data_IF_114398378072
#
_entry.id   IF_114398378072
#
_cell.length_a   1.000
_cell.length_b   1.000
_cell.length_c   1.000
_cell.angle_alpha   90.00
_cell.angle_beta   90.00
_cell.angle_gamma   90.00
#
_symmetry.space_group_name_H-M   'P 1'
#
loop_
_entity.id
_entity.type
_entity.pdbx_description
1 polymer ?
#
# COMPACT_ATOMS: atom_id res chain seq x y z
N UNK A 1 -13.19 -15.47 -16.07
CA UNK A 1 -12.41 -15.06 -15.14
C UNK A 1 -13.72 -15.27 -14.05
N UNK A 2 -13.14 -15.53 -12.47
CA UNK A 2 -14.37 -15.50 -11.36
C UNK A 2 -14.61 -14.14 -10.84
N UNK A 3 -13.30 -13.42 -10.51
CA UNK A 3 -13.18 -11.49 -10.00
C UNK A 3 -14.06 -10.88 -10.77
N UNK A 4 -14.72 -9.63 -9.92
CA UNK A 4 -15.22 -8.81 -10.56
C UNK A 4 -13.89 -7.73 -10.51
N UNK A 5 -14.29 -6.50 -12.10
CA UNK A 5 -12.77 -5.64 -11.74
C UNK A 5 -12.96 -4.77 -11.01
N UNK A 6 -11.95 -4.18 -10.84
CA UNK A 6 -11.77 -3.49 -9.45
C UNK A 6 -12.03 -1.76 -9.38
N UNK A 7 -11.85 -1.26 -11.02
CA UNK A 7 -12.20 -0.31 -11.85
C UNK A 7 -13.57 -0.48 -12.55
N UNK A 8 -14.01 0.95 -12.56
CA UNK A 8 -15.26 1.28 -13.58
C UNK A 8 -14.31 1.79 -14.58
N UNK A 9 -14.80 1.26 -15.72
CA UNK A 9 -14.02 1.43 -17.08
C UNK A 9 -15.19 1.80 -18.07
N UNK A 10 -16.59 2.08 -17.90
CA UNK A 10 -17.68 2.37 -18.42
C UNK A 10 -17.62 3.71 -19.33
N UNK A 11 -16.51 4.79 -19.18
CA UNK A 11 -16.84 5.88 -19.74
C UNK A 11 -15.42 6.00 -20.59
N UNK A 12 -14.63 4.91 -20.82
CA UNK A 12 -13.18 4.64 -21.46
C UNK A 12 -12.40 5.35 -20.59
N UNK A 13 -12.53 5.43 -19.83
CA UNK A 13 -11.38 5.97 -18.88
C UNK A 13 -10.43 7.33 -19.05
N UNK A 14 -11.54 8.00 -19.71
CA UNK A 14 -11.15 9.63 -19.97
C UNK A 14 -10.79 10.09 -18.37
N UNK A 15 -9.24 10.53 -18.82
CA UNK A 15 -8.69 11.39 -17.68
C UNK A 15 -8.04 12.38 -17.88
N UNK A 16 -8.14 12.76 -19.15
CA UNK A 16 -7.52 14.21 -19.52
C UNK A 16 -7.91 15.09 -18.75
N UNK A 17 -7.39 16.10 -18.34
CA UNK A 17 -7.98 17.67 -17.98
C UNK A 17 -8.56 18.37 -19.25
N UNK A 18 -9.63 18.86 -19.59
CA UNK A 18 -10.21 19.37 -20.89
C UNK A 18 -9.73 20.38 -21.28
N UNK A 19 -8.79 20.98 -20.79
CA UNK A 19 -7.84 22.36 -21.76
C UNK A 19 -6.93 21.84 -21.70
N UNK A 20 -6.03 20.55 -21.50
CA UNK A 20 -4.87 20.23 -21.80
C UNK A 20 -5.62 19.42 -23.18
N UNK A 21 -6.42 18.87 -23.00
CA UNK A 21 -6.97 18.02 -23.88
C UNK A 21 -7.56 19.10 -25.26
N UNK A 22 -8.36 19.78 -25.14
CA UNK A 22 -8.56 21.02 -26.08
C UNK A 22 -7.17 21.65 -26.80
N UNK A 23 -6.11 22.17 -25.43
CA UNK A 23 -4.86 22.35 -26.21
C UNK A 23 -4.31 21.56 -27.20
N UNK A 24 -4.11 19.97 -26.54
CA UNK A 24 -3.50 19.07 -27.48
C UNK A 24 -4.15 18.71 -28.96
N UNK A 25 -5.69 18.95 -29.02
CA UNK A 25 -6.40 18.41 -30.17
C UNK A 25 -6.26 19.78 -30.86
N UNK A 26 -6.10 21.07 -30.79
CA UNK A 26 -5.74 22.04 -31.18
C UNK A 26 -4.38 22.13 -31.67
N UNK A 27 -3.39 21.87 -31.16
CA UNK A 27 -1.83 21.55 -32.01
C UNK A 27 -2.08 20.74 -33.06
N UNK A 28 -2.63 19.46 -32.70
CA UNK A 28 -2.70 18.69 -33.69
C UNK A 28 -3.56 18.79 -34.98
N UNK A 29 -4.92 19.81 -34.83
CA UNK A 29 -5.16 20.16 -36.22
C UNK A 29 -4.26 21.56 -36.80
N UNK A 30 -3.52 22.17 -36.20
CA UNK A 30 -2.44 22.90 -36.42
C UNK A 30 -1.64 22.52 -36.86
N UNK A 31 -1.39 21.08 -36.61
CA UNK A 31 0.04 20.10 -37.66
C UNK A 31 -1.15 19.57 -39.27
N UNK A 32 -1.97 20.18 -39.49
CA UNK A 32 -2.83 19.30 -40.74
C UNK A 32 -3.51 17.72 -40.24
N UNK A 33 -3.65 17.50 -38.92
CA UNK A 33 -4.00 15.82 -38.52
C UNK A 33 -4.92 16.37 -37.59
N UNK A 34 -5.62 15.21 -37.78
CA UNK A 34 -7.26 14.83 -36.90
C UNK A 34 -6.58 14.41 -35.42
N UNK A 35 -7.20 15.27 -34.76
CA UNK A 35 -6.93 14.66 -33.39
C UNK A 35 -7.86 13.27 -32.83
N UNK A 36 -8.43 12.55 -33.96
CA UNK A 36 -9.38 11.35 -33.13
C UNK A 36 -9.12 10.34 -34.29
N UNK A 37 -7.56 10.86 -35.28
CA UNK A 37 -7.27 9.89 -36.01
C UNK A 37 -5.54 9.13 -35.17
N UNK A 38 -5.69 7.68 -35.54
CA UNK A 38 -4.59 7.43 -35.39
C UNK A 38 -3.13 7.71 -35.48
N UNK A 39 -1.88 7.44 -34.65
CA UNK A 39 -0.85 7.79 -35.26
C UNK A 39 -0.38 6.70 -36.73
N UNK A 40 0.19 7.72 -37.61
CA UNK A 40 0.40 6.88 -38.89
C UNK A 40 1.80 6.25 -39.14
N UNK A 41 2.54 6.61 -38.01
CA UNK A 41 3.89 5.89 -37.99
C UNK A 41 4.47 6.13 -36.54
N UNK A 42 5.46 5.12 -36.31
CA UNK A 42 5.79 4.86 -34.54
C UNK A 42 6.90 6.25 -34.70
N UNK A 43 7.37 6.16 -33.46
CA UNK A 43 8.31 7.04 -32.85
C UNK A 43 9.78 6.57 -33.66
N UNK A 44 10.66 7.83 -34.01
CA UNK A 44 11.92 7.05 -34.53
C UNK A 44 13.17 6.14 -33.57
N UNK A 45 12.64 6.03 -32.21
CA UNK A 45 13.30 5.52 -31.16
C UNK A 45 12.51 3.82 -30.98
N UNK A 46 11.45 3.48 -31.78
CA UNK A 46 11.11 1.95 -31.88
C UNK A 46 11.17 1.71 -32.98
N UNK A 47 11.97 0.94 -33.48
CA UNK A 47 11.99 0.45 -34.85
C UNK A 47 11.82 -1.10 -34.79
N UNK A 48 10.99 -1.72 -36.35
CA UNK A 48 10.68 -2.59 -36.61
C UNK A 48 11.62 -3.26 -37.42
N UNK A 49 12.04 -4.60 -36.59
CA UNK A 49 13.16 -5.39 -37.36
C UNK A 49 12.35 -6.75 -38.27
N UNK A 50 12.53 -6.55 -39.60
CA UNK A 50 11.01 -7.15 -40.51
C UNK A 50 11.80 -8.82 -40.84
N UNK A 51 12.70 -8.86 -39.63
CA UNK A 51 12.87 -10.64 -40.04
C UNK A 51 13.19 -10.86 -38.63
N UNK A 52 12.31 -10.32 -37.59
CA UNK A 52 12.28 -10.35 -36.17
C UNK A 52 11.02 -10.40 -35.43
N UNK A 53 10.43 -9.08 -35.94
CA UNK A 53 9.31 -8.24 -35.43
C UNK A 53 8.08 -8.91 -36.35
N UNK A 54 6.68 -8.72 -35.67
CA UNK A 54 5.16 -8.85 -36.40
C UNK A 54 4.58 -8.32 -35.61
N UNK A 55 3.65 -7.66 -37.07
CA UNK A 55 3.09 -7.01 -36.73
C UNK A 55 1.41 -7.12 -37.09
N UNK A 56 0.42 -7.62 -36.24
CA UNK A 56 -0.96 -7.99 -36.36
C UNK A 56 -1.77 -7.49 -35.26
N UNK A 57 -3.16 -7.54 -35.64
CA UNK A 57 -4.17 -7.12 -34.63
C UNK A 57 -5.21 -8.21 -34.95
N UNK A 58 -4.84 -9.07 -35.47
CA UNK A 58 -5.81 -10.80 -35.83
C UNK A 58 -5.31 -11.59 -34.91
N UNK A 59 -5.85 -12.37 -34.08
CA UNK A 59 -5.76 -13.20 -33.54
C UNK A 59 -4.87 -14.46 -33.39
N UNK A 60 -5.70 -14.95 -34.52
CA UNK A 60 -5.24 -16.46 -34.93
C UNK A 60 -3.99 -16.51 -35.91
N UNK A 61 -3.27 -15.09 -36.59
CA UNK A 61 -2.33 -14.52 -36.80
C UNK A 61 -1.03 -14.86 -35.76
N UNK A 62 -1.72 -14.35 -34.70
CA UNK A 62 -0.04 -14.26 -33.84
C UNK A 62 -0.60 -15.15 -32.80
N UNK A 63 -1.56 -15.91 -32.86
CA UNK A 63 -1.63 -17.42 -31.89
C UNK A 63 -0.44 -18.37 -33.34
N UNK A 64 -0.80 -18.36 -34.21
CA UNK A 64 0.25 -19.14 -35.76
C UNK A 64 1.59 -18.34 -35.52
N UNK A 65 1.70 -17.41 -35.14
CA UNK A 65 3.28 -17.15 -34.98
C UNK A 65 3.83 -17.91 -33.83
N UNK A 66 3.25 -17.84 -32.69
CA UNK A 66 3.72 -18.43 -31.58
C UNK A 66 3.91 -20.04 -31.50
N UNK A 67 3.09 -20.60 -31.98
CA UNK A 67 2.86 -21.96 -32.83
C UNK A 67 3.90 -22.48 -33.57
N UNK A 68 3.66 -21.68 -34.61
CA UNK A 68 5.14 -21.76 -35.71
C UNK A 68 6.63 -21.63 -35.39
N UNK A 69 6.96 -20.42 -34.24
CA UNK A 69 8.05 -20.37 -33.66
C UNK A 69 8.81 -21.30 -32.23
N UNK A 70 7.55 -21.69 -31.71
CA UNK A 70 7.61 -23.04 -30.35
C UNK A 70 7.73 -22.14 -29.27
N UNK A 71 7.16 -20.85 -29.32
CA UNK A 71 7.01 -19.73 -27.91
C UNK A 71 5.86 -20.16 -27.50
N UNK A 72 6.46 -20.81 -26.15
CA UNK A 72 5.88 -20.98 -24.79
C UNK A 72 6.01 -20.04 -23.94
N UNK A 73 6.61 -19.13 -23.48
CA UNK A 73 6.68 -17.82 -22.45
C UNK A 73 6.49 -16.68 -23.20
N UNK A 74 5.55 -16.20 -22.51
CA UNK A 74 5.24 -14.82 -23.21
C UNK A 74 5.13 -14.28 -22.06
N UNK A 75 6.11 -12.56 -22.42
CA UNK A 75 5.77 -11.39 -21.73
C UNK A 75 4.92 -10.37 -22.10
N UNK A 76 3.75 -10.25 -21.52
CA UNK A 76 2.82 -9.32 -22.29
C UNK A 76 2.92 -7.94 -21.55
N UNK A 77 2.93 -6.41 -22.46
CA UNK A 77 3.22 -5.38 -21.78
C UNK A 77 2.19 -4.44 -23.19
N UNK A 78 1.87 -3.00 -22.65
CA UNK A 78 1.42 -2.54 -23.33
C UNK A 78 0.25 -1.56 -22.64
N UNK A 79 -0.62 -1.11 -23.09
CA UNK A 79 -1.67 0.24 -22.59
C UNK A 79 -2.97 -0.35 -22.44
N UNK A 80 -3.97 0.20 -21.66
CA UNK A 80 -5.48 -0.46 -21.57
C UNK A 80 -5.28 -2.09 -21.12
N UNK A 81 -4.48 -2.07 -19.95
CA UNK A 81 -4.50 -3.35 -19.49
C UNK A 81 -5.94 -3.95 -18.99
N UNK A 82 -6.51 -3.59 -18.85
CA UNK A 82 -8.08 -4.01 -18.46
C UNK A 82 -8.59 -4.50 -19.16
N UNK A 83 -8.10 -3.27 -20.70
CA UNK A 83 -9.29 -4.29 -21.96
C UNK A 83 -8.05 -4.94 -23.03
N UNK A 84 -7.31 -4.22 -23.50
CA UNK A 84 -6.70 -5.02 -24.61
C UNK A 84 -5.60 -6.00 -24.31
N UNK A 85 -4.82 -5.64 -23.30
CA UNK A 85 -4.16 -6.71 -22.55
C UNK A 85 -4.15 -7.80 -21.93
N UNK A 86 -5.34 -7.57 -21.26
CA UNK A 86 -6.27 -8.01 -20.71
C UNK A 86 -6.91 -9.22 -21.64
N UNK A 87 -7.92 -8.69 -22.05
CA UNK A 87 -8.93 -8.95 -23.01
C UNK A 87 -8.69 -9.50 -24.53
N UNK A 88 -7.88 -9.07 -24.91
CA UNK A 88 -7.90 -9.44 -26.54
C UNK A 88 -7.90 -10.86 -26.64
N UNK A 89 -8.37 -11.72 -28.36
CA UNK A 89 -8.34 -12.91 -28.63
C UNK A 89 -6.68 -13.36 -28.22
N UNK A 90 -5.17 -12.51 -28.19
CA UNK A 90 -4.05 -13.06 -27.99
C UNK A 90 -4.21 -12.34 -26.64
N UNK A 91 -4.69 -11.85 -26.08
CA UNK A 91 -4.26 -10.77 -24.22
C UNK A 91 -3.85 -12.34 -23.39
N UNK A 92 -3.45 -11.46 -22.34
CA UNK A 92 -3.52 -12.30 -21.00
C UNK A 92 -4.31 -13.43 -20.72
N UNK A 93 -5.43 -13.16 -20.65
CA UNK A 93 -6.24 -14.35 -20.21
C UNK A 93 -6.95 -15.47 -20.84
N UNK A 94 -6.42 -15.09 -22.47
CA UNK A 94 -6.74 -16.41 -23.45
C UNK A 94 -5.16 -17.28 -23.49
N UNK A 95 -3.94 -16.06 -23.24
CA UNK A 95 -2.73 -16.96 -23.55
C UNK A 95 -2.64 -18.00 -21.96
N UNK A 96 -3.29 -17.67 -20.41
CA UNK A 96 -3.26 -18.40 -19.68
C UNK A 96 -4.11 -19.54 -19.79
N UNK A 97 -5.33 -19.29 -20.25
CA UNK A 97 -5.98 -20.18 -21.00
C UNK A 97 -5.49 -21.86 -21.49
N UNK A 98 -5.11 -20.88 -22.69
CA UNK A 98 -4.97 -22.18 -23.49
C UNK A 98 -3.02 -22.51 -22.96
N UNK A 99 -2.89 -21.93 -21.68
CA UNK A 99 -1.20 -23.18 -21.42
C UNK A 99 -0.39 -22.31 -21.94
N UNK A 100 -0.10 -20.56 -21.90
CA UNK A 100 1.52 -20.47 -22.39
C UNK A 100 1.27 -20.28 -20.71
N UNK A 101 3.21 -19.90 -21.02
CA UNK A 101 3.54 -19.72 -19.45
C UNK A 101 3.80 -18.26 -19.89
N UNK A 102 2.02 -17.32 -19.14
CA UNK A 102 2.32 -15.92 -19.58
C UNK A 102 2.36 -15.17 -18.27
N UNK A 103 3.51 -13.97 -18.39
CA UNK A 103 3.05 -13.04 -17.06
C UNK A 103 2.41 -11.43 -18.05
N UNK A 104 2.44 -10.81 -16.93
CA UNK A 104 2.58 -9.27 -17.22
C UNK A 104 3.79 -8.56 -16.67
N UNK A 105 4.22 -7.88 -17.76
CA UNK A 105 5.38 -6.43 -17.30
C UNK A 105 4.65 -5.29 -16.18
N UNK A 106 4.47 -5.29 -15.42
CA UNK A 106 3.52 -4.79 -14.83
C UNK A 106 3.79 -3.30 -14.35
N UNK A 107 5.02 -2.91 -14.32
CA UNK A 107 5.95 -1.47 -14.35
C UNK A 107 5.84 -0.97 -16.33
N UNK A 108 5.84 -1.51 -16.26
CA UNK A 108 5.14 -1.11 -18.46
C UNK A 108 3.97 -1.03 -19.11
N UNK A 109 3.31 -0.88 -18.16
CA UNK A 109 1.61 -1.18 -18.31
C UNK A 109 0.81 -0.28 -17.82
N UNK A 110 -0.33 0.18 -18.65
CA UNK A 110 -1.30 1.57 -17.66
C UNK A 110 -2.53 1.27 -18.10
N UNK A 111 -3.78 1.24 -16.93
CA UNK A 111 -4.68 0.74 -17.10
C UNK A 111 -6.05 2.34 -17.82
N UNK A 112 -6.55 1.73 -18.70
CA UNK A 112 -7.91 2.77 -19.10
C UNK A 112 -9.05 2.61 -17.59
N UNK A 113 -8.35 4.29 -17.21
CA UNK A 113 -9.13 4.16 -15.79
C UNK A 113 -9.79 5.90 -15.89
N UNK A 114 -10.31 6.35 -15.43
CA UNK A 114 -11.41 7.78 -14.86
C UNK A 114 -10.81 7.94 -13.55
N UNK A 115 -10.07 8.43 -13.03
CA UNK A 115 -10.13 9.44 -11.48
C UNK A 115 -11.40 9.45 -11.04
N UNK A 116 -11.91 10.12 -11.80
CA UNK A 116 -13.80 10.62 -11.19
C UNK A 116 -14.56 9.32 -11.31
N UNK A 117 -14.12 8.35 -11.48
CA UNK A 117 -14.74 7.20 -11.63
C UNK A 117 -14.67 6.10 -10.20
N UNK A 118 -15.66 5.45 -10.05
CA UNK A 118 -15.50 4.20 -8.98
C UNK A 118 -14.14 3.50 -9.66
N UNK A 119 -12.94 3.58 -8.34
CA UNK A 119 -13.35 3.62 -7.03
C UNK A 119 -12.33 4.90 -6.38
N UNK A 120 -12.52 6.08 -7.42
CA UNK A 120 -12.20 7.40 -6.63
C UNK A 120 -10.98 7.45 -6.41
N UNK A 121 -9.59 6.91 -7.22
CA UNK A 121 -8.16 6.48 -6.59
C UNK A 121 -7.54 6.86 -7.63
N UNK A 122 -6.31 7.51 -7.49
CA UNK A 122 -5.61 8.44 -8.47
C UNK A 122 -5.21 7.19 -9.59
N UNK A 123 -5.39 7.61 -11.03
CA UNK A 123 -4.78 7.12 -12.12
C UNK A 123 -4.08 5.51 -11.60
N UNK A 124 -2.70 6.32 -11.66
CA UNK A 124 -1.91 4.89 -11.17
C UNK A 124 -2.32 4.13 -9.84
N UNK A 125 -3.13 4.17 -9.14
CA UNK A 125 -3.74 3.19 -7.97
C UNK A 125 -4.52 1.72 -8.51
N UNK A 126 -5.26 2.58 -9.95
CA UNK A 126 -6.23 1.75 -10.99
C UNK A 126 -5.34 1.02 -11.29
N UNK A 127 -4.48 1.66 -11.77
CA UNK A 127 -3.15 0.88 -12.64
C UNK A 127 -2.93 -0.46 -11.53
N UNK A 128 -2.32 -0.16 -9.95
CA UNK A 128 -2.13 -1.06 -9.16
C UNK A 128 -3.45 -2.01 -9.11
N UNK A 129 -4.22 -1.88 -8.80
CA UNK A 129 -5.55 -2.64 -8.76
C UNK A 129 -6.05 -3.31 -9.75
N UNK A 130 -5.61 -3.27 -10.99
CA UNK A 130 -6.08 -4.37 -12.36
C UNK A 130 -4.47 -4.45 -12.25
N UNK A 131 -3.76 -4.50 -11.91
CA UNK A 131 -2.15 -5.91 -11.84
C UNK A 131 -2.46 -6.39 -10.82
N UNK A 132 -2.52 -6.32 -9.26
CA UNK A 132 -3.41 -7.31 -8.46
C UNK A 132 -4.47 -7.82 -9.10
N UNK A 133 -5.70 -7.69 -9.44
CA UNK A 133 -6.89 -8.58 -9.80
C UNK A 133 -6.05 -9.39 -11.31
N UNK A 134 -5.37 -9.09 -11.86
CA UNK A 134 -4.67 -10.09 -12.74
C UNK A 134 -4.05 -11.05 -12.19
N UNK A 135 -2.74 -10.44 -11.23
CA UNK A 135 -2.30 -11.72 -10.10
C UNK A 135 -3.13 -12.33 -9.30
N UNK A 136 -3.94 -12.38 -9.25
CA UNK A 136 -5.02 -12.98 -8.10
C UNK A 136 -5.50 -14.19 -9.21
N UNK A 137 -6.26 -13.93 -10.32
CA UNK A 137 -6.90 -14.48 -11.11
C UNK A 137 -6.95 -15.05 -12.48
N UNK A 138 -5.53 -14.67 -13.39
CA UNK A 138 -4.97 -14.80 -14.39
C UNK A 138 -4.08 -15.68 -14.29
N UNK A 139 -2.87 -14.50 -14.34
CA UNK A 139 -1.17 -15.16 -14.24
C UNK A 139 -0.09 -14.11 -13.21
N UNK A 140 0.97 -14.48 -12.80
CA UNK A 140 1.94 -14.14 -12.54
C UNK A 140 2.30 -12.21 -13.35
N UNK A 141 2.66 -11.57 -12.56
CA UNK A 141 3.60 -10.74 -13.09
C UNK A 141 4.87 -10.58 -12.71
N UNK A 142 5.78 -9.61 -13.87
CA UNK A 142 7.42 -9.28 -13.36
C UNK A 142 7.28 -7.74 -13.61
N UNK A 143 8.45 -7.22 -12.95
CA UNK A 143 8.98 -5.99 -13.34
C UNK A 143 10.34 -5.68 -14.57
N UNK A 144 10.50 -4.62 -15.03
CA UNK A 144 11.17 -4.66 -16.04
C UNK A 144 13.09 -4.70 -15.17
N UNK A 145 13.12 -4.22 -14.56
CA UNK A 145 14.61 -4.74 -13.84
C UNK A 145 14.99 -6.16 -13.80
N UNK A 146 13.83 -6.85 -13.73
CA UNK A 146 14.06 -8.54 -13.25
C UNK A 146 14.62 -9.25 -14.92
N UNK A 147 14.76 -8.40 -15.89
CA UNK A 147 15.27 -8.51 -17.35
C UNK A 147 16.42 -7.75 -17.64
N UNK A 148 16.59 -6.42 -17.50
CA UNK A 148 17.45 -5.48 -17.60
C UNK A 148 18.05 -4.94 -16.54
N UNK A 149 18.12 -5.41 -15.72
CA UNK A 149 18.77 -4.95 -14.36
C UNK A 149 18.37 -3.44 -13.33
N UNK A 150 18.89 -2.68 -12.96
CA UNK A 150 18.43 -1.65 -12.03
C UNK A 150 17.56 -1.34 -10.95
N UNK A 151 16.79 -0.75 -11.69
CA UNK A 151 15.49 -0.24 -10.88
C UNK A 151 14.41 -0.41 -11.48
N UNK A 152 12.78 -0.87 -11.09
CA UNK A 152 11.86 -0.96 -12.24
C UNK A 152 11.11 0.72 -12.14
N UNK A 153 10.86 0.45 -14.03
CA UNK A 153 10.54 1.43 -14.51
C UNK A 153 9.08 2.35 -13.56
N UNK A 154 9.07 3.71 -13.08
CA UNK A 154 8.36 4.09 -12.19
C UNK A 154 7.71 5.27 -13.33
N UNK A 155 6.57 5.63 -13.94
CA UNK A 155 6.11 6.82 -14.45
C UNK A 155 6.33 8.30 -14.00
N UNK A 156 6.88 9.16 -14.42
CA UNK A 156 7.37 10.35 -14.14
C UNK A 156 6.19 11.06 -13.12
N UNK A 157 5.05 11.11 -13.66
CA UNK A 157 4.39 11.84 -13.02
C UNK A 157 4.05 11.04 -11.80
N UNK A 158 3.79 9.56 -11.39
CA UNK A 158 3.43 8.87 -10.13
C UNK A 158 4.46 9.55 -9.19
N UNK A 159 4.18 10.77 -8.43
CA UNK A 159 4.90 10.90 -7.14
C UNK A 159 4.30 10.37 -5.78
N UNK A 160 3.58 9.56 -5.71
CA UNK A 160 2.50 9.14 -4.55
C UNK A 160 3.56 8.43 -3.72
N UNK A 161 3.72 8.91 -2.04
CA UNK A 161 4.52 8.52 -1.36
C UNK A 161 3.99 6.72 -1.33
N UNK A 162 4.94 6.05 -1.16
CA UNK A 162 4.93 4.58 -0.61
C UNK A 162 4.56 4.43 0.55
N UNK A 163 3.57 3.80 0.89
CA UNK A 163 2.88 3.38 2.40
C UNK A 163 3.28 1.59 2.04
N UNK A 164 4.00 0.93 2.78
CA UNK A 164 3.63 -0.45 3.60
C UNK A 164 3.10 -1.00 4.29
N UNK A 165 2.46 -1.13 4.51
CA UNK A 165 1.38 -1.82 6.15
C UNK A 165 1.40 -3.36 6.08
N UNK A 166 2.45 -3.65 7.13
CA UNK A 166 2.69 -4.73 7.49
C UNK A 166 2.00 -5.67 8.78
N UNK A 167 0.32 -6.15 8.44
CA UNK A 167 -0.20 -6.96 9.04
C UNK A 167 -0.03 -8.08 9.65
N UNK A 168 -0.01 -8.44 10.65
CA UNK A 168 0.20 -9.74 11.30
C UNK A 168 -0.38 -10.02 12.72
N UNK A 169 -1.22 -9.12 12.81
CA UNK A 169 -2.49 -9.47 13.93
C UNK A 169 -3.99 -10.28 13.75
N UNK A 170 -4.21 -10.88 14.63
CA UNK A 170 -5.93 -11.35 14.09
C UNK A 170 -6.83 -11.10 15.28
N UNK A 171 -6.29 -10.43 16.57
CA UNK A 171 -7.04 -10.41 17.17
C UNK A 171 -8.28 -8.59 16.98
N UNK A 172 -7.54 -7.67 16.42
CA UNK A 172 -8.46 -6.80 15.70
C UNK A 172 -8.72 -6.55 14.68
N UNK A 173 -8.65 -7.88 14.10
CA UNK A 173 -9.55 -8.02 12.57
C UNK A 173 -8.55 -7.15 11.81
N UNK A 174 -7.48 -6.64 12.24
CA UNK A 174 -6.81 -5.31 11.09
C UNK A 174 -6.64 -5.66 9.36
N UNK A 175 -6.15 -7.29 8.92
CA UNK A 175 -5.99 -7.96 7.98
C UNK A 175 -7.29 -7.76 7.47
N UNK A 176 -8.57 -7.17 7.91
CA UNK A 176 -9.97 -6.69 7.06
C UNK A 176 -9.98 -4.85 7.09
N UNK A 177 -9.79 -4.51 8.32
CA UNK A 177 -10.22 -2.94 8.82
C UNK A 177 -9.20 -2.09 7.69
N UNK A 178 -7.53 -2.44 7.55
CA UNK A 178 -6.79 -1.89 6.94
C UNK A 178 -6.97 -1.78 5.56
N UNK A 179 -6.72 -2.93 5.01
CA UNK A 179 -7.14 -3.17 3.48
C UNK A 179 -7.93 -2.38 2.96
N UNK A 180 -9.43 -2.24 3.72
CA UNK A 180 -10.03 -1.28 3.44
C UNK A 180 -10.21 0.26 3.48
N UNK A 181 -9.28 0.37 4.93
CA UNK A 181 -9.19 1.79 4.96
C UNK A 181 -7.92 2.35 4.04
N UNK A 182 -7.04 1.53 3.68
CA UNK A 182 -6.22 2.19 2.33
C UNK A 182 -6.82 1.89 1.22
N UNK A 183 -8.19 1.25 0.72
CA UNK A 183 -8.84 1.46 -0.70
C UNK A 183 -9.50 2.77 -0.34
N UNK A 184 -10.38 3.15 0.76
CA UNK A 184 -11.12 4.12 1.00
C UNK A 184 -10.41 5.33 1.18
N UNK A 185 -9.48 5.71 1.82
CA UNK A 185 -9.09 6.67 1.88
C UNK A 185 -7.68 7.33 1.55
N UNK A 186 -7.04 6.24 0.90
CA UNK A 186 -5.33 6.28 0.79
C UNK A 186 -5.13 6.46 -0.67
N UNK A 187 -5.93 5.36 -1.57
CA UNK A 187 -5.59 5.30 -3.13
C UNK A 187 -5.51 6.56 -4.17
N UNK A 188 -5.77 7.75 -3.56
CA UNK A 188 -6.15 9.23 -4.00
C UNK A 188 -4.41 9.72 -4.51
N UNK A 189 -3.69 9.57 -3.22
CA UNK A 189 -2.56 10.40 -2.80
C UNK A 189 -1.40 9.36 -2.52
N UNK A 190 -1.19 8.10 -2.41
CA UNK A 190 -0.87 7.41 -1.70
C UNK A 190 -0.04 6.05 -2.42
N UNK A 191 0.64 5.09 -2.86
CA UNK A 191 0.70 4.10 -3.07
C UNK A 191 0.85 3.47 -2.13
N UNK A 192 0.08 2.07 -1.69
CA UNK A 192 -0.59 0.79 -0.63
C UNK A 192 0.06 0.06 -1.05
N UNK A 193 1.23 -0.90 -0.49
CA UNK A 193 1.31 -2.09 -0.46
C UNK A 193 1.38 -2.93 0.83
N UNK A 194 0.05 -3.58 1.45
CA UNK A 194 -0.35 -5.05 1.88
C UNK A 194 0.56 -6.13 1.93
N UNK A 195 1.19 -6.09 3.35
CA UNK A 195 1.73 -7.16 3.39
C UNK A 195 1.12 -8.01 4.47
N UNK A 196 0.39 -9.26 4.72
CA UNK A 196 0.21 -10.17 5.40
C UNK A 196 1.09 -11.31 5.84
N UNK A 197 1.08 -11.52 7.06
CA UNK A 197 1.77 -12.61 7.93
C UNK A 197 0.96 -13.79 6.87
N UNK A 198 2.35 -14.84 6.58
CA UNK A 198 1.56 -15.91 6.27
C UNK A 198 0.64 -16.70 7.11
N UNK A 199 -0.58 -18.05 6.44
CA UNK A 199 -1.10 -18.35 6.82
C UNK A 199 -0.39 -20.09 7.30
N UNK A 200 0.48 -19.95 6.59
CA UNK A 200 1.39 -21.20 6.97
C UNK A 200 2.64 -21.43 7.89
N UNK A 201 3.08 -19.98 7.95
CA UNK A 201 4.02 -19.49 8.94
C UNK A 201 3.39 -18.23 9.45
N UNK A 202 2.69 -18.30 10.53
CA UNK A 202 2.56 -16.95 11.08
C UNK A 202 3.32 -15.95 11.43
N UNK A 203 4.84 -16.53 11.82
CA UNK A 203 5.96 -15.31 11.54
C UNK A 203 6.83 -14.78 10.33
N UNK A 204 6.64 -15.25 9.36
CA UNK A 204 6.72 -15.11 7.97
C UNK A 204 5.73 -14.00 7.35
N UNK A 205 6.58 -12.92 6.90
CA UNK A 205 5.73 -11.92 5.71
C UNK A 205 6.03 -12.18 4.38
N UNK A 206 5.64 -12.56 3.62
CA UNK A 206 6.51 -13.18 2.03
C UNK A 206 5.73 -11.77 1.48
N UNK A 207 7.10 -11.10 0.72
CA UNK A 207 6.76 -9.88 -0.44
C UNK A 207 7.31 -8.68 0.87
N UNK A 208 8.35 -8.70 2.29
CA UNK A 208 8.20 -7.72 3.25
C UNK A 208 9.40 -7.00 2.67
N UNK A 209 10.26 -7.46 1.16
CA UNK A 209 11.42 -7.07 0.73
C UNK A 209 10.62 -5.37 0.23
N UNK A 210 9.68 -5.29 0.12
CA UNK A 210 8.96 -4.03 -0.52
C UNK A 210 9.38 -2.83 0.76
N UNK A 211 9.98 -3.07 1.86
CA UNK A 211 9.46 -2.40 2.58
C UNK A 211 11.20 -1.24 2.39
N UNK A 212 12.18 -2.00 1.57
CA UNK A 212 12.94 -0.80 1.38
C UNK A 212 12.72 0.09 0.26
N UNK A 213 11.66 0.05 -0.46
CA UNK A 213 11.28 1.12 -1.37
C UNK A 213 9.89 1.68 -0.84
N UNK A 214 9.90 1.42 0.67
CA UNK A 214 8.64 2.31 1.67
C UNK A 214 9.51 3.73 1.97
N UNK A 215 8.51 4.58 1.99
CA UNK A 215 8.20 6.23 2.38
C UNK A 215 7.96 6.22 4.07
N UNK A 216 6.79 5.19 4.37
CA UNK A 216 6.35 5.27 5.21
C UNK A 216 5.80 3.28 5.54
N UNK A 217 6.22 2.84 6.73
CA UNK A 217 6.24 1.64 6.93
C UNK A 217 4.89 2.13 8.30
N UNK A 218 3.47 1.15 8.29
CA UNK A 218 2.27 0.91 8.82
C UNK A 218 2.68 -0.62 9.39
N UNK A 219 2.51 -0.56 10.61
CA UNK A 219 3.07 -1.76 11.74
C UNK A 219 1.66 -1.87 12.31
N UNK A 220 1.10 -3.17 11.78
CA UNK A 220 -0.20 -3.78 12.90
C UNK A 220 0.09 -5.13 13.23
N UNK A 221 1.17 -5.51 13.70
CA UNK A 221 1.84 -6.92 13.96
C UNK A 221 1.34 -7.33 15.49
N UNK A 222 1.80 -8.58 15.74
CA UNK A 222 1.26 -9.07 17.17
C UNK A 222 2.28 -10.06 17.69
N UNK A 223 2.75 -10.26 18.47
CA UNK A 223 4.11 -11.22 18.92
C UNK A 223 4.34 -12.38 18.11
N UNK A 224 5.14 -11.61 16.76
CA UNK A 224 5.85 -11.94 16.00
C UNK A 224 7.34 -12.26 16.02
N UNK A 225 8.07 -13.51 15.76
CA UNK A 225 9.60 -13.28 15.58
C UNK A 225 10.04 -13.97 14.08
N UNK A 226 9.54 -13.14 13.29
CA UNK A 226 10.05 -13.10 11.85
C UNK A 226 11.60 -13.62 11.57
N UNK A 227 12.33 -14.31 10.38
CA UNK A 227 13.43 -14.67 10.06
C UNK A 227 14.32 -13.77 10.17
N UNK A 228 15.70 -13.52 10.80
CA UNK A 228 16.31 -12.61 10.85
C UNK A 228 16.31 -11.56 9.48
N UNK A 229 16.51 -12.08 8.48
CA UNK A 229 16.50 -11.63 7.11
C UNK A 229 15.21 -10.50 7.08
N UNK A 230 13.87 -11.21 7.72
CA UNK A 230 12.73 -10.40 6.95
C UNK A 230 12.76 -9.36 8.16
N UNK A 231 12.90 -8.90 9.26
CA UNK A 231 13.30 -8.06 10.51
C UNK A 231 14.44 -7.14 10.23
N UNK A 232 15.44 -7.62 9.59
CA UNK A 232 16.20 -6.48 8.89
C UNK A 232 15.85 -5.53 7.96
N UNK A 233 14.94 -5.45 6.95
CA UNK A 233 13.99 -4.46 6.13
C UNK A 233 13.49 -3.15 7.48
N UNK A 234 12.40 -4.22 8.34
CA UNK A 234 12.02 -3.11 9.39
C UNK A 234 13.27 -2.58 10.20
N UNK A 235 14.26 -2.79 10.64
CA UNK A 235 15.27 -2.56 11.05
C UNK A 235 15.87 -1.23 10.19
N UNK A 236 16.35 -1.48 9.17
CA UNK A 236 17.08 -0.61 7.73
C UNK A 236 15.76 1.06 7.60
N UNK A 237 14.79 0.36 7.37
CA UNK A 237 13.65 1.58 7.51
C UNK A 237 13.78 2.48 8.73
N UNK A 238 13.74 1.73 9.62
CA UNK A 238 14.00 2.36 11.26
C UNK A 238 15.33 3.61 11.18
N UNK A 239 16.55 2.62 10.73
CA UNK A 239 17.59 3.21 10.51
C UNK A 239 17.86 4.44 10.13
N UNK A 240 17.19 4.58 8.43
CA UNK A 240 17.50 5.28 7.61
C UNK A 240 16.38 6.50 7.97
N UNK A 241 15.87 6.73 9.29
CA UNK A 241 14.96 7.94 9.65
C UNK A 241 14.00 7.55 9.14
N UNK A 242 13.23 6.70 8.33
CA UNK A 242 12.08 6.86 7.49
C UNK A 242 10.77 6.83 8.51
N UNK A 243 9.57 7.43 8.47
CA UNK A 243 8.01 7.24 8.87
C UNK A 243 7.98 5.83 9.56
N UNK A 244 7.39 6.23 10.93
CA UNK A 244 6.54 4.44 10.74
C UNK A 244 5.61 4.59 11.59
N UNK A 245 4.47 4.42 11.30
CA UNK A 245 3.50 4.09 12.11
C UNK A 245 2.87 2.84 12.65
N UNK A 246 2.29 2.74 14.03
CA UNK A 246 1.96 1.38 14.60
C UNK A 246 0.21 1.75 15.12
N UNK A 247 -0.21 0.40 15.27
CA UNK A 247 -1.93 0.81 16.02
C UNK A 247 -1.87 -0.66 16.72
N UNK A 248 -2.39 -0.64 18.27
CA UNK A 248 -2.92 -1.61 18.94
C UNK A 248 -1.64 -2.34 19.14
N UNK A 249 -1.34 -3.51 18.48
CA UNK A 249 -0.46 -4.85 19.33
C UNK A 249 1.05 -4.55 18.51
N UNK A 250 1.20 -2.94 17.77
CA UNK A 250 2.57 -2.84 17.89
C UNK A 250 3.33 -2.48 18.25
N UNK A 251 3.64 -1.79 19.67
CA UNK A 251 4.10 -2.11 20.59
C UNK A 251 4.63 -3.09 21.01
N UNK A 252 4.19 -3.96 20.82
CA UNK A 252 4.91 -5.25 20.89
C UNK A 252 4.76 -6.76 19.79
N UNK A 253 4.99 -5.75 18.67
CA UNK A 253 5.21 -6.14 17.42
C UNK A 253 6.33 -7.19 17.02
N UNK A 254 7.03 -7.28 17.99
CA UNK A 254 8.56 -8.48 16.94
C UNK A 254 8.92 -8.75 18.40
N UNK A 255 8.18 -9.23 19.21
CA UNK A 255 8.85 -9.94 20.58
C UNK A 255 7.66 -11.20 21.38
N UNK A 256 7.72 -11.91 21.81
CA UNK A 256 7.00 -13.19 22.45
C UNK A 256 6.82 -12.42 24.00
N UNK A 257 5.93 -13.09 24.25
CA UNK A 257 5.27 -12.58 25.58
C UNK A 257 6.33 -13.66 26.48
N UNK A 258 7.55 -13.28 27.80
CA UNK A 258 7.81 -14.16 28.17
C UNK A 258 8.59 -15.34 28.06
N UNK A 259 9.00 -15.11 26.27
CA UNK A 259 9.48 -16.24 25.92
C UNK A 259 10.91 -16.10 24.77
N UNK A 260 11.90 -16.84 24.84
CA UNK A 260 12.93 -16.04 24.08
C UNK A 260 12.38 -16.74 22.69
N UNK A 261 12.79 -16.04 21.48
CA UNK A 261 12.64 -16.07 20.21
C UNK A 261 13.19 -17.54 19.66
N UNK A 262 12.27 -18.57 19.03
CA UNK A 262 12.80 -19.51 18.35
C UNK A 262 14.18 -19.74 17.86
N UNK A 263 15.00 -20.88 17.22
CA UNK A 263 16.06 -20.85 16.54
C UNK A 263 15.45 -20.54 15.08
N UNK A 264 16.41 -20.06 14.83
CA UNK A 264 16.44 -18.66 12.98
C UNK A 264 15.19 -18.01 12.87
N UNK A 265 14.77 -17.65 14.47
CA UNK A 265 13.67 -16.09 14.67
C UNK A 265 14.60 -15.11 15.13
N UNK A 266 14.47 -13.68 14.84
CA UNK A 266 14.60 -12.83 15.32
C UNK A 266 13.71 -12.05 15.87
N UNK A 267 14.01 -11.33 17.30
CA UNK A 267 12.92 -10.36 18.11
C UNK A 267 13.52 -9.39 18.47
N UNK A 268 13.04 -8.39 18.66
CA UNK A 268 13.41 -6.96 18.91
C UNK A 268 12.92 -5.99 19.83
N UNK A 269 12.56 -6.80 21.49
CA UNK A 269 12.06 -6.22 22.31
C UNK A 269 11.99 -5.19 22.68
N UNK A 270 12.93 -4.01 22.13
CA UNK A 270 13.33 -2.66 22.45
C UNK A 270 12.32 -2.13 21.50
N UNK A 271 11.88 -2.66 20.16
CA UNK A 271 11.32 -2.29 19.37
C UNK A 271 10.11 -0.53 19.53
N UNK A 272 9.89 -0.90 20.68
CA UNK A 272 8.24 0.54 20.94
C UNK A 272 8.98 1.34 21.95
N UNK A 273 9.70 1.11 22.54
CA UNK A 273 10.79 1.87 23.11
C UNK A 273 11.57 3.02 22.38
N UNK A 274 12.03 2.18 21.26
CA UNK A 274 13.54 2.83 20.11
C UNK A 274 12.56 3.68 19.10
N UNK A 275 11.20 2.94 19.21
CA UNK A 275 10.52 3.16 17.66
C UNK A 275 9.66 4.47 18.09
N UNK A 276 8.58 4.00 19.22
CA UNK A 276 7.50 5.32 19.15
C UNK A 276 7.60 5.80 20.59
N UNK A 277 8.55 5.07 21.22
CA UNK A 277 9.18 5.81 22.31
C UNK A 277 8.01 5.59 23.75
N UNK A 278 7.17 3.84 23.68
CA UNK A 278 6.32 3.66 24.26
C UNK A 278 7.22 2.92 25.74
N UNK A 279 6.25 2.20 26.80
CA UNK A 279 7.35 1.09 27.78
C UNK A 279 5.23 0.16 27.68
N UNK A 280 5.50 -0.11 27.00
CA UNK A 280 4.24 -1.81 26.92
C UNK A 280 4.47 -2.46 27.91
N UNK A 281 3.58 -2.25 29.00
CA UNK A 281 4.00 -4.05 29.59
C UNK A 281 2.78 -4.89 29.56
N UNK A 282 1.64 -3.85 30.02
CA UNK A 282 0.28 -4.86 29.67
C UNK A 282 -1.29 -4.31 29.46
N UNK A 283 -1.88 -4.53 29.98
CA UNK A 283 -3.59 -4.12 29.54
C UNK A 283 -4.30 -4.21 30.81
N UNK A 284 -5.01 -3.69 30.97
CA UNK A 284 -6.10 -3.27 32.01
C UNK A 284 -7.40 -4.51 31.37
N UNK A 285 -8.55 -5.02 32.42
CA UNK A 285 -9.36 -5.89 31.86
C UNK A 285 -10.08 -5.16 30.78
N UNK A 286 -10.77 -6.10 30.05
CA UNK A 286 -11.08 -6.42 28.90
C UNK A 286 -12.80 -5.68 29.00
N UNK A 287 -13.60 -6.05 29.95
CA UNK A 287 -14.38 -5.52 30.43
C UNK A 287 -14.71 -3.92 30.88
N UNK A 288 -13.77 -3.37 30.94
CA UNK A 288 -13.45 -1.88 31.27
C UNK A 288 -13.62 -0.77 30.18
N UNK A 289 -14.54 -0.12 30.25
CA UNK A 289 -14.66 0.51 29.01
C UNK A 289 -13.54 2.43 29.54
N UNK A 290 -13.11 2.05 28.58
CA UNK A 290 -11.80 3.18 28.11
C UNK A 290 -12.86 4.41 27.55
N UNK A 291 -12.60 5.31 28.93
CA UNK A 291 -12.82 6.97 27.97
C UNK A 291 -11.89 7.48 27.64
N UNK A 292 -11.91 8.30 26.54
CA UNK A 292 -10.34 8.80 25.38
C UNK A 292 -10.44 10.38 25.58
N UNK A 293 -10.13 11.15 25.69
CA UNK A 293 -9.80 12.91 25.38
C UNK A 293 -8.24 12.89 25.45
N UNK A 294 -8.68 14.18 24.40
CA UNK A 294 -7.50 15.10 23.78
C UNK A 294 -6.90 15.43 25.13
N UNK A 295 -5.56 15.48 24.83
CA UNK A 295 -4.71 16.24 25.75
C UNK A 295 -4.61 17.63 25.41
N UNK A 296 -5.27 18.76 26.50
CA UNK A 296 -5.45 20.17 25.44
C UNK A 296 -4.34 21.05 25.44
N UNK A 297 -2.71 20.13 25.63
CA UNK A 297 -1.60 21.09 25.57
C UNK A 297 -1.19 20.67 24.46
N UNK A 298 -1.87 20.09 23.93
CA UNK A 298 -1.44 19.53 22.17
C UNK A 298 -3.01 19.29 21.42
N UNK A 299 -3.41 20.16 21.49
CA UNK A 299 -4.90 20.07 21.06
C UNK A 299 -4.54 20.48 19.13
N UNK A 300 -3.35 21.25 19.29
CA UNK A 300 -3.23 22.12 18.30
C UNK A 300 -2.36 21.56 16.84
N UNK A 301 -1.66 20.00 17.23
CA UNK A 301 -1.43 19.38 16.71
C UNK A 301 -1.90 18.83 15.31
N UNK A 302 -1.33 18.56 14.27
CA UNK A 302 -1.66 18.52 12.85
C UNK A 302 -2.34 16.96 12.93
N UNK A 303 -2.00 16.14 13.65
CA UNK A 303 -2.55 14.90 13.76
C UNK A 303 -4.40 14.92 14.72
N UNK A 304 -4.46 15.75 15.37
CA UNK A 304 -5.53 16.08 15.54
C UNK A 304 -6.43 17.32 14.72
N UNK A 305 -6.50 17.56 13.61
CA UNK A 305 -7.38 18.63 13.13
C UNK A 305 -8.37 18.61 12.21
N UNK A 306 -9.12 18.67 13.15
CA UNK A 306 -10.41 17.95 12.63
C UNK A 306 -10.81 16.99 13.57
N UNK A 307 -10.24 16.42 14.30
CA UNK A 307 -10.85 15.24 15.15
C UNK A 307 -11.50 15.94 16.53
N UNK A 308 -12.82 15.47 16.45
CA UNK A 308 -13.84 16.10 17.65
C UNK A 308 -13.18 16.14 18.89
N UNK A 309 -12.97 16.83 19.94
CA UNK A 309 -12.88 17.18 20.95
C UNK A 309 -13.52 16.62 22.06
N UNK A 310 -14.25 16.01 21.73
CA UNK A 310 -15.25 15.64 23.03
C UNK A 310 -14.98 14.10 23.28
N UNK A 311 -15.21 14.05 24.84
CA UNK A 311 -14.89 12.25 25.13
C UNK A 311 -15.54 11.66 24.42
N UNK A 312 -14.85 10.45 23.94
CA UNK A 312 -15.18 9.57 23.21
C UNK A 312 -14.96 7.96 24.08
N UNK A 313 -15.68 7.22 23.73
CA UNK A 313 -15.33 5.41 24.15
C UNK A 313 -14.92 4.58 23.41
N UNK A 314 -13.79 4.13 23.46
CA UNK A 314 -13.30 3.24 23.06
C UNK A 314 -13.78 1.60 23.66
N UNK A 315 -13.92 0.95 22.93
CA UNK A 315 -13.81 -0.93 23.03
C UNK A 315 -12.76 -1.43 23.44
N UNK A 316 -11.31 -0.63 23.03
CA UNK A 316 -10.40 -1.11 23.80
C UNK A 316 -10.38 -1.66 25.08
N UNK A 317 -9.20 -2.86 25.63
CA UNK A 317 -8.48 -2.15 26.84
C UNK A 317 -7.32 -1.50 26.72
N UNK A 318 -7.61 -0.37 27.48
CA UNK A 318 -6.34 0.45 28.00
C UNK A 318 -5.34 -0.32 28.26
N UNK A 319 -4.28 0.55 27.73
CA UNK A 319 -2.79 -0.25 27.78
C UNK A 319 -1.82 0.71 28.58
N UNK A 320 -1.24 -0.66 29.61
CA UNK A 320 -0.58 0.63 30.89
C UNK A 320 1.13 0.17 29.75
N UNK A 321 1.59 1.64 29.35
CA UNK A 321 2.28 2.45 28.54
C UNK A 321 3.10 3.29 28.95
N UNK A 322 3.05 3.88 30.78
CA UNK A 322 3.37 5.05 31.35
C UNK A 322 4.73 4.89 31.99
N UNK A 323 6.31 5.03 32.24
CA UNK A 323 6.23 5.98 31.57
C UNK A 323 6.78 6.18 30.04
N UNK A 324 6.10 7.37 29.36
CA UNK A 324 6.64 7.46 27.82
C UNK A 324 8.13 8.33 27.99
N UNK A 325 8.93 7.62 26.57
CA UNK A 325 10.21 8.35 26.52
C UNK A 325 9.73 9.69 26.66
N UNK A 326 11.01 10.52 26.66
CA UNK A 326 11.39 11.87 26.20
C UNK A 326 11.99 12.09 24.92
N UNK A 327 10.67 12.89 24.59
CA UNK A 327 11.32 13.69 23.25
C UNK A 327 9.21 12.84 22.46
N UNK A 328 8.94 12.04 23.67
CA UNK A 328 7.64 11.80 23.12
C UNK A 328 6.53 12.92 23.23
N UNK A 329 5.14 13.19 22.50
CA UNK A 329 4.04 14.31 22.79
C UNK A 329 2.75 13.40 22.80
N UNK A 330 2.14 13.00 23.70
CA UNK A 330 1.26 12.49 23.86
C UNK A 330 -0.22 13.48 23.90
N UNK A 331 -0.91 12.57 22.81
CA UNK A 331 -2.11 13.71 22.22
C UNK A 331 -3.30 13.02 22.64
N UNK A 332 -3.66 11.87 23.21
CA UNK A 332 -4.60 10.99 23.72
C UNK A 332 -4.47 10.28 25.03
N UNK A 333 -5.51 10.75 25.73
CA UNK A 333 -5.68 10.04 27.42
C UNK A 333 -6.89 9.38 27.32
N UNK A 334 -6.43 7.88 27.74
CA UNK A 334 -7.03 7.38 27.90
C UNK A 334 -7.39 7.07 29.66
N UNK A 335 -8.61 6.97 30.21
CA UNK A 335 -9.20 6.05 31.36
C UNK A 335 -10.05 4.85 31.67
N UNK A 336 -9.86 4.14 32.74
CA UNK A 336 -10.91 3.56 33.09
C UNK A 336 -10.76 3.16 34.58
N UNK A 337 -12.15 3.12 35.25
CA UNK A 337 -12.42 2.93 36.61
C UNK A 337 -11.27 2.11 37.46
N UNK A 338 -10.89 2.89 38.09
CA UNK A 338 -10.02 2.49 39.54
C UNK A 338 -8.27 2.06 39.17
N UNK A 339 -8.27 3.11 37.96
CA UNK A 339 -6.69 2.93 37.65
C UNK A 339 -6.11 3.90 36.97
N UNK A 340 -5.07 4.31 36.85
CA UNK A 340 -4.47 5.39 36.95
C UNK A 340 -4.70 5.12 35.29
N UNK A 341 -4.54 6.97 34.87
CA UNK A 341 -4.79 7.28 33.18
C UNK A 341 -3.31 7.08 32.74
N UNK A 342 -3.87 6.33 31.22
CA UNK A 342 -2.59 6.06 30.11
C UNK A 342 -2.46 6.65 28.72
N UNK A 343 -1.39 7.29 28.16
CA UNK A 343 -1.48 7.88 26.93
C UNK A 343 -1.99 6.33 26.04
N UNK A 344 -2.91 6.94 24.93
CA UNK A 344 -3.73 6.21 24.13
C UNK A 344 -3.37 6.39 22.28
N UNK A 345 -2.71 7.76 22.40
CA UNK A 345 -1.91 8.22 21.07
C UNK A 345 -1.12 9.04 21.37
N UNK A 346 0.17 8.69 20.94
CA UNK A 346 1.35 10.24 20.87
C UNK A 346 2.50 9.75 19.62
N UNK A 347 3.66 10.59 19.57
CA UNK A 347 4.22 10.76 18.72
C UNK A 347 5.51 11.22 19.08
N UNK A 348 6.63 10.20 18.25
CA UNK A 348 8.21 9.87 18.50
C UNK A 348 8.98 11.13 17.97
N UNK A 349 10.22 11.40 17.81
CA UNK A 349 10.88 12.35 17.02
C UNK A 349 12.13 11.71 17.50
N UNK A 350 12.52 10.30 16.78
CA UNK A 350 13.69 9.61 17.44
C UNK A 350 14.57 10.06 16.89
N UNK A 351 16.14 9.99 17.89
CA UNK A 351 17.04 10.14 17.77
C UNK A 351 18.00 10.54 16.17
N UNK A 352 17.70 9.81 15.36
CA UNK A 352 17.71 10.01 14.02
C UNK A 352 16.52 10.42 13.10
N UNK A 353 16.12 11.80 13.77
CA UNK A 353 15.19 12.80 13.24
C UNK A 353 13.66 11.90 12.60
N UNK A 354 13.43 10.64 12.56
CA UNK A 354 12.34 9.97 11.86
C UNK A 354 11.32 10.11 12.98
N UNK A 355 10.58 9.97 12.64
CA UNK A 355 9.01 10.61 12.62
C UNK A 355 8.12 9.38 13.33
N UNK A 356 7.54 8.79 14.07
CA UNK A 356 6.80 8.24 14.69
C UNK A 356 5.48 8.49 15.25
N UNK A 357 4.05 7.79 14.63
CA UNK A 357 3.01 8.05 15.52
C UNK A 357 2.95 6.49 15.77
N UNK A 358 2.59 6.09 17.24
CA UNK A 358 1.70 4.96 17.54
C UNK A 358 0.03 5.19 18.19
N UNK A 359 -0.82 4.84 18.28
CA UNK A 359 -1.74 4.41 18.87
C UNK A 359 -2.52 3.31 19.74
N UNK A 360 -2.81 3.41 20.66
CA UNK A 360 -3.34 2.13 21.46
C UNK A 360 -4.77 1.67 21.09
N UNK A 361 -5.60 2.64 19.34
CA UNK A 361 -6.63 2.30 19.12
C UNK A 361 -6.30 1.51 18.01
N UNK A 362 -7.58 0.84 17.23
CA UNK A 362 -7.44 0.53 16.48
C UNK A 362 -8.47 -1.34 15.90
N UNK A 363 -9.20 -0.91 16.88
CA UNK A 363 -10.65 -1.85 16.91
C UNK A 363 -11.58 -1.73 15.81
N UNK A 364 -12.28 -3.05 15.17
CA UNK A 364 -13.67 -2.60 14.01
C UNK A 364 -14.05 -1.53 14.30
N UNK A 365 -14.71 -1.17 15.30
CA UNK A 365 -15.37 -0.19 15.70
C UNK A 365 -15.01 1.27 15.87
N UNK A 366 -13.71 1.28 16.45
CA UNK A 366 -12.51 2.32 15.81
C UNK A 366 -12.50 3.15 14.30
N UNK A 367 -12.63 2.30 13.25
CA UNK A 367 -12.37 1.98 12.06
C UNK A 367 -14.01 2.45 11.73
N UNK A 368 -15.21 2.80 12.68
CA UNK A 368 -16.50 2.64 11.82
C UNK A 368 -16.61 4.28 12.47
N UNK A 369 -15.94 5.27 13.01
CA UNK A 369 -15.73 6.44 14.02
C UNK A 369 -14.51 7.15 12.92
N UNK A 370 -15.36 8.65 12.45
CA UNK A 370 -15.12 9.19 11.45
C UNK A 370 -13.56 9.91 12.00
N UNK A 371 -13.79 10.04 13.23
CA UNK A 371 -12.80 10.78 13.77
C UNK A 371 -11.13 9.88 14.16
N UNK A 372 -11.19 9.19 14.44
CA UNK A 372 -10.26 7.61 14.45
C UNK A 372 -9.63 7.77 12.82
N UNK A 373 -10.68 7.49 12.37
CA UNK A 373 -10.52 7.24 10.52
C UNK A 373 -9.64 8.88 10.34
N UNK A 374 -10.20 9.52 10.61
CA UNK A 374 -9.42 11.57 10.14
C UNK A 374 -8.42 11.34 11.24
N UNK A 375 -8.28 11.16 12.68
CA UNK A 375 -6.53 11.26 12.86
C UNK A 375 -5.77 10.29 12.29
N UNK A 376 -5.65 9.17 11.56
CA UNK A 376 -4.64 7.80 10.58
C UNK A 376 -4.65 8.49 9.80
N UNK A 377 -5.32 9.49 8.98
CA UNK A 377 -5.12 10.11 7.59
C UNK A 377 -4.44 11.16 8.11
N UNK A 378 -4.38 12.02 9.31
CA UNK A 378 -3.54 12.84 9.47
C UNK A 378 -2.05 12.71 9.86
N UNK A 379 -2.62 11.40 10.55
CA UNK A 379 -0.72 10.62 11.21
C UNK A 379 0.29 10.23 9.65
N UNK A 380 -0.62 9.47 8.95
CA UNK A 380 0.05 9.64 7.49
C UNK A 380 0.23 10.54 6.63
N UNK A 381 -0.27 11.69 6.77
CA UNK A 381 0.31 13.11 6.56
C UNK A 381 1.46 13.89 6.90
N UNK A 382 1.57 13.57 8.49
CA UNK A 382 2.28 14.51 9.49
C UNK A 382 3.59 13.68 8.95
N UNK A 383 3.19 11.98 8.92
CA UNK A 383 4.64 11.62 9.04
C UNK A 383 5.44 11.46 7.32
N UNK A 384 4.54 12.02 6.34
CA UNK A 384 5.12 11.74 4.88
C UNK A 384 5.57 13.13 4.71
N UNK A 385 4.92 14.33 5.56
CA UNK A 385 5.11 15.58 5.20
C UNK A 385 6.54 16.10 4.92
N UNK A 386 7.33 15.13 5.01
CA UNK A 386 8.87 16.03 5.19
C UNK A 386 10.21 15.20 4.14
N UNK A 387 9.77 14.42 3.08
CA UNK A 387 9.78 12.99 2.71
C UNK A 387 10.20 13.92 0.70
#
# INVERSE_FOLDING_TARGET
ERGKYPVDQSDGGEDDDPDEHAAWAAKLEAMGRNPRAPWKRQIDVLTIDTDRDYISDQGDEVWNILEARGIKNVILTGVHTNMCVLGRPFGLRQMARNGQNVVLMRDLTDTMYNPQAWPYVSHFTGTDLIVEHIEKFVCPTITSDQLIGGESFIFSQDTRPHIVMLIGEKEYRTNETLPRFALDHLGSKYRVTIIHASEEDKNTFPGIEAVKDADLLFVSVRRRTPPPEQLQYVRDHVAAGKPVIGIRTASHAFTLRNEPAPEGSASWPEFDAEVFGGSYTNHHGNNLVATVNIIQEHADHPILNGVPTDVFTSDGSLYVVSPLAVGTTPLLMGRVEGHDPEPMAWTNIRNNGGRSFYTSLGYPGDFADESFVKMLKNAIAWAVANL
#
